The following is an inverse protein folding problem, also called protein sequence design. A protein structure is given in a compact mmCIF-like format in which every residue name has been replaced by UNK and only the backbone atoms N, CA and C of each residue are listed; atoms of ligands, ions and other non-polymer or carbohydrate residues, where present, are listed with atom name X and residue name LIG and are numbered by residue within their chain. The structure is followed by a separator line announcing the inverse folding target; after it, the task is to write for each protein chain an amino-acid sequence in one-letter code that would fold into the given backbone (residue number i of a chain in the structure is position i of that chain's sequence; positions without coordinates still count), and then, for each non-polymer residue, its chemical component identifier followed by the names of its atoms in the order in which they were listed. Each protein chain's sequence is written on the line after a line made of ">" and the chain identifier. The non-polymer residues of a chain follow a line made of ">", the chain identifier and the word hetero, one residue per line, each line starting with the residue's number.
data_IF_245627636357
#
_entry.id   IF_245627636357
#
_cell.length_a   1.000
_cell.length_b   1.000
_cell.length_c   1.000
_cell.angle_alpha   90.00
_cell.angle_beta   90.00
_cell.angle_gamma   90.00
#
_symmetry.space_group_name_H-M   'P 1'
#
loop_
_entity.id
_entity.type
_entity.pdbx_description
1 polymer ?
#
# COMPACT_ATOMS: atom_id res chain seq x y z
N UNK A 1 29.29 64.34 14.39
CA UNK A 1 28.81 65.10 15.93
C UNK A 1 28.22 64.49 16.16
N UNK A 2 28.45 63.56 17.28
CA UNK A 2 26.93 63.65 18.73
C UNK A 2 26.35 61.77 18.27
N UNK A 3 26.67 60.76 19.16
CA UNK A 3 27.31 60.46 20.46
C UNK A 3 26.18 59.19 21.10
N UNK A 4 27.06 58.42 21.36
CA UNK A 4 26.32 57.65 22.27
C UNK A 4 24.75 56.88 21.78
N UNK A 5 24.35 55.44 22.91
CA UNK A 5 24.86 55.00 23.89
C UNK A 5 24.68 53.23 24.22
N UNK A 6 25.46 53.31 25.14
CA UNK A 6 26.01 51.88 25.68
C UNK A 6 24.70 51.71 26.99
N UNK A 7 23.85 50.15 27.38
CA UNK A 7 23.36 49.48 28.06
C UNK A 7 23.84 48.52 28.01
N UNK A 8 23.76 47.53 28.96
CA UNK A 8 23.97 46.63 29.27
C UNK A 8 22.75 45.97 30.65
N UNK A 9 22.45 44.39 30.88
CA UNK A 9 21.53 44.20 31.90
C UNK A 9 19.90 43.81 30.89
N UNK A 10 19.25 43.31 31.56
CA UNK A 10 18.92 42.03 32.82
C UNK A 10 18.39 40.50 31.86
N UNK A 11 19.68 39.44 32.76
CA UNK A 11 18.84 38.23 32.79
C UNK A 11 18.09 38.42 33.63
N UNK A 12 16.39 37.97 33.49
CA UNK A 12 15.09 37.75 33.49
C UNK A 12 14.65 36.84 33.14
N UNK A 13 14.72 35.60 33.81
CA UNK A 13 13.98 34.24 33.56
C UNK A 13 12.14 34.21 33.41
N UNK A 14 11.62 34.61 32.49
CA UNK A 14 10.05 34.52 32.34
C UNK A 14 10.20 33.20 31.52
N UNK A 15 9.59 32.20 31.92
CA UNK A 15 8.93 31.04 30.91
C UNK A 15 7.85 31.46 30.55
N UNK A 16 8.39 31.20 28.95
CA UNK A 16 6.77 31.86 27.87
C UNK A 16 6.73 30.41 27.94
N UNK A 17 5.61 30.29 28.00
CA UNK A 17 4.30 29.38 27.40
C UNK A 17 4.35 29.37 26.36
N UNK A 18 4.80 28.05 25.19
CA UNK A 18 5.07 28.59 23.83
C UNK A 18 3.52 27.93 23.12
N UNK A 19 2.63 29.04 22.76
CA UNK A 19 2.02 28.65 21.69
C UNK A 19 2.34 28.49 20.53
N UNK A 20 1.53 26.60 19.82
CA UNK A 20 1.74 25.95 19.47
C UNK A 20 1.68 26.79 17.85
N UNK A 21 2.40 27.72 16.88
CA UNK A 21 2.07 28.78 16.39
C UNK A 21 3.05 28.10 15.23
N UNK A 22 2.22 27.62 13.92
CA UNK A 22 3.53 27.01 13.05
C UNK A 22 3.81 28.43 12.21
N UNK A 23 5.29 28.09 12.02
CA UNK A 23 5.92 29.54 11.72
C UNK A 23 6.47 28.74 10.38
N UNK A 24 6.54 29.62 9.18
CA UNK A 24 7.37 29.38 7.92
C UNK A 24 9.00 30.50 8.26
N UNK A 25 9.70 29.88 8.22
CA UNK A 25 11.07 30.66 8.60
C UNK A 25 11.89 30.44 7.16
N UNK A 26 11.89 31.77 6.55
CA UNK A 26 12.60 31.58 5.05
C UNK A 26 14.37 32.83 5.31
N UNK A 27 15.30 32.17 4.96
CA UNK A 27 16.43 32.84 5.28
C UNK A 27 16.71 33.52 3.96
N UNK A 28 17.72 34.27 3.80
CA UNK A 28 18.36 35.49 2.61
C UNK A 28 19.64 35.99 2.76
N UNK A 29 20.77 35.27 1.67
CA UNK A 29 22.03 35.92 2.03
C UNK A 29 22.20 36.81 0.90
N UNK A 30 22.76 37.93 0.94
CA UNK A 30 23.13 38.54 0.11
C UNK A 30 24.80 38.45 0.30
N UNK A 31 25.44 38.27 -0.16
CA UNK A 31 27.56 38.72 -0.54
C UNK A 31 27.70 39.83 -1.28
N UNK A 32 28.36 40.53 -1.24
CA UNK A 32 28.67 41.96 -2.05
C UNK A 32 30.39 41.32 -2.18
N UNK A 33 31.28 40.41 -3.36
CA UNK A 33 32.55 40.76 -2.85
C UNK A 33 32.94 41.54 -4.47
N UNK A 34 33.97 42.38 -3.73
CA UNK A 34 34.51 43.31 -4.76
C UNK A 34 36.26 42.94 -4.33
N UNK A 35 36.91 43.94 -5.07
CA UNK A 35 38.18 43.71 -5.14
C UNK A 35 38.84 43.85 -3.75
N UNK A 36 38.32 45.15 -3.10
CA UNK A 36 38.43 45.98 -1.72
C UNK A 36 37.92 45.82 -0.62
N UNK A 37 36.49 44.90 -0.67
CA UNK A 37 35.42 44.86 0.28
C UNK A 37 34.79 42.94 0.11
N UNK A 38 34.51 42.65 1.31
CA UNK A 38 33.45 41.30 1.19
C UNK A 38 32.59 41.51 2.03
N UNK A 39 31.11 41.46 1.70
CA UNK A 39 30.45 41.96 2.93
C UNK A 39 29.05 41.02 2.64
N UNK A 40 28.79 40.56 4.00
CA UNK A 40 27.52 39.48 3.90
C UNK A 40 26.85 40.12 4.89
N UNK A 41 25.24 40.29 3.74
CA UNK A 41 24.27 40.43 4.85
C UNK A 41 23.04 39.81 4.70
N UNK A 42 22.69 39.16 5.66
CA UNK A 42 21.47 37.85 6.08
C UNK A 42 20.37 38.27 6.71
N UNK A 43 19.62 37.92 5.97
CA UNK A 43 18.05 38.42 6.04
C UNK A 43 17.21 37.19 6.49
N UNK A 44 16.66 37.42 7.69
CA UNK A 44 16.17 36.45 8.33
C UNK A 44 14.07 36.39 8.15
N UNK A 45 12.97 36.22 7.80
CA UNK A 45 11.61 36.37 7.55
C UNK A 45 10.96 35.20 7.89
N UNK A 46 10.35 35.17 9.31
CA UNK A 46 9.25 34.75 9.76
C UNK A 46 7.93 34.89 9.45
N UNK A 47 7.43 34.27 9.47
CA UNK A 47 5.83 34.54 8.54
C UNK A 47 4.78 33.30 9.32
N UNK A 48 3.69 33.18 10.09
CA UNK A 48 3.04 32.52 10.99
C UNK A 48 2.22 31.97 10.09
N UNK A 49 1.94 30.83 9.80
CA UNK A 49 1.21 30.18 9.21
C UNK A 49 -0.33 30.14 9.84
N UNK A 50 -1.35 30.83 8.87
CA UNK A 50 -3.02 30.56 9.32
C UNK A 50 -3.84 29.67 8.43
N UNK A 51 -4.45 29.11 9.09
CA UNK A 51 -5.12 27.91 8.78
C UNK A 51 -4.41 26.65 7.80
N UNK A 52 -3.61 26.60 8.99
CA UNK A 52 -2.88 25.20 8.67
C UNK A 52 -2.53 24.13 10.08
N UNK A 53 -3.42 22.95 10.15
CA UNK A 53 -3.63 22.14 11.57
C UNK A 53 -2.17 21.62 12.07
N UNK A 54 -2.28 21.69 13.17
CA UNK A 54 -1.03 21.40 14.00
C UNK A 54 -0.87 20.57 14.40
N UNK A 55 0.09 19.50 14.24
CA UNK A 55 0.09 17.94 14.54
C UNK A 55 -0.48 17.37 15.72
N UNK A 56 -1.27 18.44 17.03
CA UNK A 56 -1.97 17.99 17.95
C UNK A 56 -3.76 18.44 17.69
N UNK A 57 -3.47 19.32 16.50
CA UNK A 57 -5.39 19.56 16.33
C UNK A 57 -5.50 18.10 15.40
N UNK A 58 -4.46 17.96 14.53
CA UNK A 58 -4.90 16.41 13.83
C UNK A 58 -5.44 15.08 14.83
N UNK A 59 -4.23 15.02 15.78
CA UNK A 59 -4.15 13.66 16.80
C UNK A 59 -5.33 13.83 17.13
N UNK A 60 -5.98 15.03 17.75
CA UNK A 60 -7.46 15.07 18.68
C UNK A 60 -8.33 14.58 17.54
N UNK A 61 -8.25 14.70 16.26
CA UNK A 61 -9.35 14.77 15.12
C UNK A 61 -9.28 13.05 15.07
N UNK A 62 -8.62 12.51 15.35
CA UNK A 62 -8.00 10.73 14.83
C UNK A 62 -8.60 10.46 16.26
N UNK A 63 -8.17 10.80 17.30
CA UNK A 63 -9.12 10.27 18.52
C UNK A 63 -10.75 10.36 18.44
N UNK A 64 -11.28 11.40 18.09
CA UNK A 64 -12.53 12.03 17.68
C UNK A 64 -12.84 11.04 17.11
N UNK A 65 -12.47 11.06 16.01
CA UNK A 65 -12.77 9.51 14.59
C UNK A 65 -12.93 8.76 15.44
N UNK A 66 -11.69 7.69 15.98
CA UNK A 66 -11.43 6.26 16.04
C UNK A 66 -12.40 6.43 17.58
N UNK A 67 -13.17 7.27 18.49
CA UNK A 67 -14.48 6.91 19.44
C UNK A 67 -15.69 6.66 18.41
N UNK A 68 -16.09 7.85 17.59
CA UNK A 68 -16.81 7.69 17.25
C UNK A 68 -16.84 6.26 16.31
N UNK A 69 -15.88 5.55 15.84
CA UNK A 69 -16.07 4.30 14.83
C UNK A 69 -16.02 3.03 15.68
N UNK A 70 -15.48 3.38 17.02
CA UNK A 70 -15.84 2.13 18.17
C UNK A 70 -17.34 2.40 18.06
N UNK A 71 -18.02 3.34 18.94
CA UNK A 71 -19.25 3.46 18.94
C UNK A 71 -20.58 2.67 17.96
N UNK A 72 -19.85 2.82 16.18
CA UNK A 72 -20.58 2.64 15.45
C UNK A 72 -20.91 1.09 15.22
N UNK A 73 -19.21 0.26 15.40
CA UNK A 73 -18.92 -0.90 15.37
C UNK A 73 -19.74 -1.54 16.89
N UNK A 74 -19.61 -0.81 17.70
CA UNK A 74 -19.95 -1.62 19.04
C UNK A 74 -21.68 -1.71 18.49
N UNK A 75 -22.50 -1.00 18.42
CA UNK A 75 -23.93 -1.17 17.67
C UNK A 75 -24.08 -1.91 16.87
N UNK A 76 -23.09 -2.02 15.66
CA UNK A 76 -22.97 -3.67 14.70
C UNK A 76 -23.27 -4.79 14.78
N UNK A 77 -22.06 -4.72 16.39
CA UNK A 77 -22.04 -5.85 17.29
C UNK A 77 -23.14 -6.35 17.85
N UNK A 78 -23.79 -5.38 18.94
CA UNK A 78 -25.20 -5.58 19.40
C UNK A 78 -26.63 -6.28 18.64
N UNK A 79 -26.45 -5.71 16.97
CA UNK A 79 -27.39 -6.03 16.26
C UNK A 79 -27.05 -7.05 15.97
N UNK A 80 -25.83 -7.91 15.76
CA UNK A 80 -25.59 -9.02 15.01
C UNK A 80 -25.52 -10.29 16.08
N UNK A 81 -25.18 -9.44 17.33
CA UNK A 81 -25.39 -10.49 18.71
C UNK A 81 -27.35 -11.06 19.13
N UNK A 82 -27.85 -9.56 18.81
CA UNK A 82 -29.40 -9.38 18.52
C UNK A 82 -30.36 -10.59 18.04
N UNK A 83 -29.68 -10.96 16.99
CA UNK A 83 -30.05 -11.91 15.35
C UNK A 83 -29.32 -13.32 16.06
N UNK A 84 -28.86 -14.14 17.01
CA UNK A 84 -28.41 -14.97 17.43
C UNK A 84 -27.13 -15.80 16.58
N UNK A 85 -26.36 -14.54 16.10
CA UNK A 85 -25.39 -14.98 15.08
C UNK A 85 -24.18 -14.45 16.00
N UNK A 86 -23.35 -15.67 16.92
CA UNK A 86 -22.12 -15.17 17.73
C UNK A 86 -20.85 -15.03 16.64
N UNK A 87 -20.24 -13.75 16.72
CA UNK A 87 -19.42 -12.89 15.99
C UNK A 87 -18.37 -14.17 17.02
N UNK A 88 -17.41 -14.60 16.31
CA UNK A 88 -16.15 -15.13 17.34
C UNK A 88 -15.35 -14.23 16.98
N UNK A 89 -14.85 -13.52 17.69
CA UNK A 89 -13.60 -12.58 18.22
C UNK A 89 -12.82 -13.86 18.25
N UNK A 90 -12.08 -13.86 17.34
CA UNK A 90 -10.57 -14.70 17.01
C UNK A 90 -9.09 -13.65 17.63
N UNK A 91 -9.77 -13.39 18.99
CA UNK A 91 -8.94 -12.47 19.97
C UNK A 91 -7.78 -13.93 19.93
N UNK A 92 -6.85 -14.12 19.59
CA UNK A 92 -5.03 -14.84 19.52
C UNK A 92 -4.72 -14.88 18.25
N UNK A 93 -3.63 -14.22 17.76
CA UNK A 93 -2.49 -14.74 16.85
C UNK A 93 -1.61 -15.89 17.41
N UNK A 94 -1.58 -17.22 17.22
CA UNK A 94 -0.67 -17.96 17.49
C UNK A 94 0.21 -18.25 16.41
N UNK A 95 1.52 -18.21 16.16
CA UNK A 95 2.18 -18.37 14.86
C UNK A 95 3.05 -19.57 15.44
N UNK A 96 2.31 -20.52 15.34
CA UNK A 96 2.72 -21.98 15.27
C UNK A 96 3.13 -22.89 13.67
N UNK A 97 4.34 -22.93 13.73
CA UNK A 97 5.60 -23.55 12.52
C UNK A 97 4.67 -24.86 12.47
N UNK A 98 4.26 -25.33 11.77
CA UNK A 98 3.51 -26.97 11.59
C UNK A 98 4.05 -27.38 10.38
N UNK A 99 4.94 -28.32 10.55
CA UNK A 99 5.29 -29.10 9.98
C UNK A 99 4.51 -30.25 8.70
N UNK A 100 5.08 -30.77 7.85
CA UNK A 100 3.81 -31.95 7.36
C UNK A 100 4.06 -33.53 8.58
N UNK A 101 2.87 -34.05 8.43
CA UNK A 101 2.55 -34.71 8.53
C UNK A 101 1.80 -35.48 8.02
N UNK A 102 1.83 -36.66 6.89
CA UNK A 102 0.86 -37.09 6.17
C UNK A 102 0.88 -38.43 6.92
N UNK A 103 -0.48 -38.74 6.97
CA UNK A 103 -1.18 -40.53 6.76
C UNK A 103 -2.32 -40.80 7.56
N UNK A 104 -3.33 -41.26 6.81
CA UNK A 104 -4.48 -42.04 7.01
C UNK A 104 -5.20 -42.22 8.12
N UNK A 105 -6.19 -43.37 8.21
CA UNK A 105 -7.46 -43.07 7.59
C UNK A 105 -8.41 -43.13 7.91
N UNK A 106 -9.70 -43.13 7.45
CA UNK A 106 -11.29 -43.24 7.44
C UNK A 106 -11.88 -43.81 8.16
N UNK A 107 -12.88 -43.52 9.15
CA UNK A 107 -13.65 -44.54 10.11
C UNK A 107 -15.64 -44.02 9.98
N UNK A 108 -15.98 -44.57 9.16
CA UNK A 108 -18.22 -44.16 9.44
C UNK A 108 -18.20 -44.65 10.54
N UNK A 109 -18.93 -43.92 11.24
CA UNK A 109 -20.49 -44.09 11.47
C UNK A 109 -21.51 -43.17 11.20
N UNK A 110 -22.76 -44.12 11.27
CA UNK A 110 -24.14 -42.86 10.73
C UNK A 110 -24.85 -42.49 11.81
N UNK A 111 -25.65 -41.20 11.69
CA UNK A 111 -26.94 -40.85 12.25
C UNK A 111 -26.99 -39.68 11.40
N UNK A 112 -28.45 -39.32 10.89
CA UNK A 112 -28.84 -39.10 9.94
C UNK A 112 -29.62 -37.42 10.59
N UNK A 113 -28.57 -36.41 10.37
CA UNK A 113 -29.26 -34.89 11.00
C UNK A 113 -29.34 -34.19 9.24
N UNK A 114 -30.37 -33.78 9.13
CA UNK A 114 -31.02 -33.23 7.75
C UNK A 114 -29.41 -31.68 8.26
N UNK A 115 -28.63 -31.56 7.97
CA UNK A 115 -27.47 -30.43 7.55
C UNK A 115 -28.49 -29.74 6.82
N UNK A 116 -28.94 -29.09 6.85
CA UNK A 116 -29.08 -27.41 5.67
C UNK A 116 -27.75 -27.52 4.97
N UNK A 117 -27.78 -28.03 3.67
CA UNK A 117 -26.68 -27.82 3.15
C UNK A 117 -26.83 -26.11 2.88
N UNK A 118 -25.78 -25.66 3.56
CA UNK A 118 -24.69 -25.04 3.87
C UNK A 118 -23.81 -25.44 2.74
N UNK A 119 -24.08 -25.24 1.54
CA UNK A 119 -23.05 -25.38 0.42
C UNK A 119 -22.05 -24.50 1.04
N UNK A 120 -20.98 -24.44 1.67
CA UNK A 120 -20.32 -23.94 1.79
C UNK A 120 -19.26 -23.95 1.07
N UNK A 121 -19.42 -22.79 0.05
CA UNK A 121 -18.59 -22.44 -1.05
C UNK A 121 -17.37 -22.49 -0.70
N UNK A 122 -16.53 -23.00 -0.63
CA UNK A 122 -15.08 -23.41 -1.29
C UNK A 122 -14.92 -21.47 -2.10
N UNK A 123 -15.67 -20.78 -1.92
CA UNK A 123 -14.72 -19.33 -2.68
C UNK A 123 -13.98 -18.82 -2.11
N UNK A 124 -12.34 -19.44 -2.71
CA UNK A 124 -11.26 -18.82 -3.01
C UNK A 124 -11.20 -18.07 -1.81
N UNK A 125 -10.98 -18.97 -0.63
CA UNK A 125 -10.70 -17.96 0.48
C UNK A 125 -9.13 -17.52 0.68
N UNK A 126 -8.04 -18.38 0.49
CA UNK A 126 -6.76 -17.67 0.53
C UNK A 126 -6.37 -16.31 -0.04
N UNK A 127 -6.77 -16.56 -1.99
CA UNK A 127 -6.72 -15.51 -2.34
C UNK A 127 -7.15 -13.90 -2.23
N UNK A 128 -8.47 -14.45 -1.54
CA UNK A 128 -9.41 -12.98 -1.15
C UNK A 128 -8.44 -12.20 1.18
N UNK A 129 -8.49 -13.66 1.48
CA UNK A 129 -7.82 -12.89 2.89
C UNK A 129 -6.32 -12.89 2.55
N UNK A 130 -5.58 -12.98 1.70
CA UNK A 130 -4.17 -12.54 1.23
C UNK A 130 -4.58 -11.32 0.75
N UNK A 131 -5.41 -10.30 -0.29
CA UNK A 131 -5.34 -9.51 -0.94
C UNK A 131 -5.87 -8.34 -0.10
N UNK A 132 -6.78 -8.98 0.92
CA UNK A 132 -7.36 -7.91 2.06
C UNK A 132 -6.51 -7.39 2.88
N UNK A 133 -5.49 -8.37 3.40
CA UNK A 133 -4.53 -8.44 4.57
C UNK A 133 -3.18 -7.55 3.88
N UNK A 134 -2.77 -7.96 2.59
CA UNK A 134 -1.64 -7.40 2.25
C UNK A 134 -1.37 -6.55 0.82
N UNK A 135 -2.76 -5.95 0.42
CA UNK A 135 -2.81 -5.28 -0.40
C UNK A 135 -2.71 -3.80 -0.14
N UNK A 136 -1.71 -3.01 -0.98
CA UNK A 136 -1.31 -1.67 -0.30
C UNK A 136 0.15 -1.67 0.85
N UNK A 137 0.33 -2.77 1.22
CA UNK A 137 1.17 -2.95 2.81
C UNK A 137 2.38 -3.12 2.09
N UNK A 138 3.41 -2.78 3.22
CA UNK A 138 4.85 -2.94 3.49
C UNK A 138 5.31 -4.23 4.18
N UNK A 139 5.98 -5.38 3.68
CA UNK A 139 6.07 -6.39 4.44
C UNK A 139 7.84 -6.66 4.79
N UNK A 140 8.22 -7.02 5.77
CA UNK A 140 9.44 -7.32 5.75
C UNK A 140 9.50 -8.85 5.14
N UNK A 141 10.12 -9.37 4.57
CA UNK A 141 10.71 -10.92 3.92
C UNK A 141 11.61 -11.21 4.38
N UNK A 142 12.76 -12.15 5.00
CA UNK A 142 13.84 -12.69 4.63
C UNK A 142 14.72 -11.28 5.26
N UNK A 143 14.44 -10.13 5.70
CA UNK A 143 14.97 -9.01 6.02
C UNK A 143 14.98 -7.85 4.57
N UNK A 144 13.55 -8.09 3.97
CA UNK A 144 13.53 -7.06 2.84
C UNK A 144 12.60 -6.53 2.96
N UNK A 145 12.46 -5.29 3.00
CA UNK A 145 11.17 -4.26 2.68
C UNK A 145 10.36 -4.42 1.38
N UNK A 146 9.39 -4.95 1.42
CA UNK A 146 8.60 -5.46 -0.01
C UNK A 146 7.51 -4.62 0.27
N UNK A 147 7.04 -4.00 -0.58
CA UNK A 147 5.80 -3.35 -0.83
C UNK A 147 4.93 -4.62 -1.64
N UNK A 148 3.43 -4.25 -1.44
CA UNK A 148 2.79 -5.36 -2.56
C UNK A 148 1.63 -4.87 -2.84
N UNK A 149 0.94 -4.99 -4.02
CA UNK A 149 -0.19 -4.47 -5.08
C UNK A 149 -0.65 -5.40 -5.43
N UNK A 150 -2.09 -5.64 -5.06
CA UNK A 150 -2.67 -6.64 -5.77
C UNK A 150 -3.97 -5.61 -6.95
N UNK A 151 -4.30 -6.03 -8.00
CA UNK A 151 -4.78 -5.84 -9.20
C UNK A 151 -5.65 -6.83 -9.79
N UNK A 152 -7.73 -6.96 -9.28
CA UNK A 152 -7.70 -7.59 -9.62
C UNK A 152 -8.86 -7.39 -10.37
N UNK A 153 -8.55 -7.98 -12.13
CA UNK A 153 -9.16 -7.71 -13.19
C UNK A 153 -10.85 -8.30 -13.63
N UNK A 154 -11.67 -7.45 -13.28
CA UNK A 154 -12.21 -8.50 -13.60
C UNK A 154 -13.13 -8.38 -15.05
N UNK A 155 -14.43 -8.96 -15.64
CA UNK A 155 -14.73 -9.34 -17.22
C UNK A 155 -13.15 -9.54 -18.18
N UNK A 156 -12.31 -10.36 -17.87
CA UNK A 156 -11.38 -10.54 -18.51
C UNK A 156 -11.07 -11.60 -19.49
N UNK A 157 -12.32 -12.01 -20.09
CA UNK A 157 -12.99 -12.67 -21.01
C UNK A 157 -13.36 -12.48 -21.95
N UNK A 158 -13.61 -10.96 -22.02
CA UNK A 158 -14.36 -9.61 -22.27
C UNK A 158 -12.98 -9.08 -23.29
N UNK A 159 -11.59 -9.27 -22.61
CA UNK A 159 -10.44 -7.89 -22.74
C UNK A 159 -9.75 -9.01 -23.35
N UNK A 160 -9.58 -9.83 -23.58
CA UNK A 160 -8.43 -10.67 -23.96
C UNK A 160 -8.69 -10.72 -25.42
N UNK A 161 -9.50 -10.84 -25.87
CA UNK A 161 -10.11 -10.53 -27.46
C UNK A 161 -9.69 -9.06 -27.73
N UNK A 162 -9.33 -8.35 -27.14
CA UNK A 162 -9.66 -7.07 -27.76
C UNK A 162 -8.23 -6.39 -28.20
N UNK A 163 -7.91 -5.60 -29.37
CA UNK A 163 -6.29 -5.37 -29.99
C UNK A 163 -6.61 -4.33 -29.79
N UNK A 164 -5.35 -3.44 -29.72
CA UNK A 164 -4.98 -2.08 -29.25
C UNK A 164 -5.19 -1.49 -28.17
N UNK A 165 -6.02 -2.45 -27.13
CA UNK A 165 -6.55 -1.56 -25.90
C UNK A 165 -5.74 -1.83 -24.92
N UNK A 166 -5.88 -0.84 -24.10
CA UNK A 166 -4.85 -1.11 -22.66
C UNK A 166 -5.82 -0.88 -21.28
N UNK A 167 -5.84 -1.51 -20.35
CA UNK A 167 -6.60 -1.54 -19.60
C UNK A 167 -5.54 -1.00 -18.06
N UNK A 168 -5.93 -0.40 -16.92
CA UNK A 168 -5.02 0.49 -16.19
C UNK A 168 -5.50 -0.09 -14.65
N UNK A 169 -5.14 -0.40 -13.69
CA UNK A 169 -5.40 -0.70 -12.58
C UNK A 169 -5.38 1.44 -11.87
N UNK A 170 -5.84 1.00 -10.82
CA UNK A 170 -6.06 2.18 -9.60
C UNK A 170 -4.47 2.99 -9.58
N UNK A 171 -4.44 3.96 -9.05
CA UNK A 171 -3.46 4.32 -8.85
C UNK A 171 -3.07 4.28 -7.32
N UNK A 172 -1.79 3.68 -7.25
CA UNK A 172 -1.00 3.51 -5.44
C UNK A 172 0.22 4.37 -5.91
N UNK A 173 0.38 4.66 -4.06
CA UNK A 173 1.83 5.27 -4.08
C UNK A 173 3.15 4.62 -3.17
N UNK A 174 4.00 4.62 -4.06
CA UNK A 174 5.23 3.95 -2.84
C UNK A 174 5.99 5.04 -3.10
N UNK A 175 6.73 5.42 -1.57
CA UNK A 175 7.75 6.64 -1.49
C UNK A 175 7.78 7.83 -2.30
N UNK A 176 6.62 8.13 -2.16
CA UNK A 176 5.76 9.50 -2.62
C UNK A 176 5.40 9.49 -4.11
N UNK A 177 5.93 8.14 -4.79
CA UNK A 177 5.72 8.44 -6.20
C UNK A 177 4.33 7.57 -6.72
N UNK A 178 3.40 7.90 -7.21
CA UNK A 178 2.44 7.55 -8.12
C UNK A 178 3.02 6.67 -9.16
N UNK A 179 1.79 5.11 -8.75
CA UNK A 179 2.06 4.15 -9.78
C UNK A 179 1.22 3.30 -10.32
N UNK A 180 0.93 3.11 -11.04
CA UNK A 180 -0.05 2.24 -11.87
C UNK A 180 0.28 1.18 -12.45
N UNK A 181 -0.32 -0.08 -12.50
CA UNK A 181 -0.47 -0.75 -13.85
C UNK A 181 -1.37 -0.67 -14.85
N UNK A 182 -0.35 -1.24 -16.24
CA UNK A 182 -1.06 -1.26 -17.68
C UNK A 182 -1.05 -2.39 -18.18
N UNK A 183 -2.33 -3.27 -18.32
CA UNK A 183 -2.23 -4.54 -18.95
C UNK A 183 -2.72 -4.52 -20.90
N UNK A 184 -1.74 -5.12 -21.25
CA UNK A 184 -2.29 -5.21 -22.68
C UNK A 184 -2.45 -6.49 -23.59
N UNK A 185 -3.94 -6.58 -23.71
CA UNK A 185 -4.12 -7.86 -23.60
C UNK A 185 -3.43 -9.00 -25.27
N UNK A 186 -3.24 -7.95 -26.02
CA UNK A 186 -2.81 -8.59 -27.40
C UNK A 186 -2.06 -7.48 -27.39
N UNK A 187 -0.71 -7.71 -26.81
CA UNK A 187 0.71 -6.81 -27.14
C UNK A 187 1.33 -7.24 -28.48
N UNK A 188 1.27 -8.60 -28.38
CA UNK A 188 1.71 -9.98 -29.70
C UNK A 188 0.41 -10.16 -29.62
N UNK A 189 0.63 -11.31 -31.17
CA UNK A 189 -0.64 -12.29 -30.94
C UNK A 189 -0.36 -12.99 -30.01
N UNK A 190 -1.30 -13.78 -29.43
CA UNK A 190 -1.65 -14.40 -28.08
C UNK A 190 -0.73 -13.86 -27.00
N UNK A 191 -0.35 -12.90 -26.65
CA UNK A 191 0.21 -12.76 -25.37
C UNK A 191 -0.24 -11.08 -24.63
N UNK A 192 -0.43 -11.79 -23.98
CA UNK A 192 -0.70 -10.76 -22.59
C UNK A 192 0.60 -9.87 -21.95
N UNK A 193 0.44 -8.86 -21.73
CA UNK A 193 1.64 -7.75 -21.42
C UNK A 193 1.28 -6.81 -20.25
N UNK A 194 2.46 -6.91 -19.01
CA UNK A 194 2.15 -6.32 -18.22
C UNK A 194 3.23 -5.30 -17.74
N UNK A 195 2.76 -4.04 -17.38
CA UNK A 195 3.88 -3.03 -17.11
C UNK A 195 3.51 -2.13 -16.12
N UNK A 196 5.04 -1.76 -15.17
CA UNK A 196 4.52 -0.93 -14.32
C UNK A 196 5.00 0.36 -15.07
N UNK A 197 3.83 1.70 -14.26
CA UNK A 197 4.00 3.23 -14.84
C UNK A 197 4.01 3.73 -14.30
N UNK A 198 5.46 4.22 -13.46
CA UNK A 198 5.08 5.68 -12.41
C UNK A 198 5.03 6.87 -13.04
N UNK A 199 4.81 7.81 -12.41
CA UNK A 199 4.34 9.42 -12.96
C UNK A 199 5.98 10.30 -12.94
N UNK A 200 6.71 9.28 -12.14
CA UNK A 200 8.07 10.09 -12.05
C UNK A 200 9.44 8.96 -12.22
N UNK A 201 10.59 9.37 -12.30
CA UNK A 201 11.80 8.25 -11.74
C UNK A 201 11.77 7.18 -11.15
N UNK A 202 11.23 6.01 -11.19
CA UNK A 202 11.13 4.75 -10.33
C UNK A 202 11.91 3.80 -10.34
N UNK A 203 12.80 3.98 -9.43
CA UNK A 203 14.51 3.21 -10.23
C UNK A 203 14.40 1.90 -8.97
N UNK A 204 13.17 1.22 -8.43
CA UNK A 204 13.11 -0.06 -7.32
C UNK A 204 13.03 -0.99 -8.62
N UNK A 205 13.61 -1.88 -7.54
CA UNK A 205 13.53 -3.67 -8.34
C UNK A 205 11.60 -3.54 -7.87
N UNK A 206 11.43 -4.34 -9.04
CA UNK A 206 10.40 -5.51 -9.25
C UNK A 206 9.96 -6.44 -9.81
N UNK A 207 8.81 -7.13 -9.59
CA UNK A 207 8.33 -8.38 -10.10
C UNK A 207 6.77 -8.41 -10.16
N UNK A 208 6.32 -9.31 -10.99
CA UNK A 208 4.94 -9.39 -11.21
C UNK A 208 4.52 -10.79 -10.96
N UNK A 209 3.21 -11.11 -10.58
CA UNK A 209 3.18 -12.57 -10.19
C UNK A 209 2.07 -12.57 -11.13
N UNK A 210 1.42 -13.45 -11.93
CA UNK A 210 -0.48 -13.66 -11.54
C UNK A 210 -0.75 -15.16 -11.06
N UNK A 211 -1.87 -14.63 -10.21
CA UNK A 211 -2.15 -15.17 -9.40
C UNK A 211 -2.77 -16.62 -9.92
N UNK A 212 -2.85 -18.02 -9.46
CA UNK A 212 -3.63 -19.02 -9.51
C UNK A 212 -5.06 -18.61 -8.79
N UNK A 213 -5.55 -19.35 -8.81
CA UNK A 213 -7.32 -18.91 -7.82
C UNK A 213 -7.35 -19.84 -6.25
N UNK A 214 -6.37 -20.70 -6.75
CA UNK A 214 -6.57 -22.16 -5.58
C UNK A 214 -5.33 -22.48 -5.24
N UNK A 215 -4.04 -22.31 -5.58
CA UNK A 215 -2.55 -22.88 -5.60
C UNK A 215 -1.90 -21.78 -5.25
N UNK A 216 -1.43 -20.75 -4.92
CA UNK A 216 -0.46 -19.36 -5.25
C UNK A 216 1.30 -19.76 -4.60
N UNK A 217 1.41 -21.49 -4.54
CA UNK A 217 2.67 -21.97 -4.90
C UNK A 217 2.84 -22.24 -6.60
N UNK A 218 2.28 -21.79 -7.30
CA UNK A 218 1.75 -22.17 -8.91
C UNK A 218 1.92 -21.03 -9.59
N UNK A 219 1.94 -20.04 -8.79
CA UNK A 219 1.68 -18.07 -9.53
C UNK A 219 2.48 -18.19 -10.28
N UNK A 220 2.21 -17.37 -11.74
CA UNK A 220 3.33 -17.46 -13.24
C UNK A 220 4.29 -16.47 -12.22
N UNK A 221 5.10 -16.29 -11.87
CA UNK A 221 6.30 -15.14 -11.84
C UNK A 221 6.85 -14.51 -12.78
N UNK A 222 7.34 -13.60 -13.15
CA UNK A 222 8.24 -12.75 -13.82
C UNK A 222 9.85 -12.64 -13.44
N UNK A 223 10.87 -12.57 -13.76
CA UNK A 223 11.84 -12.10 -13.55
C UNK A 223 11.85 -10.80 -12.56
N UNK A 224 12.90 -10.57 -11.99
CA UNK A 224 13.30 -9.16 -11.78
C UNK A 224 13.76 -7.97 -12.23
N UNK A 225 12.39 -7.27 -12.29
CA UNK A 225 13.12 -6.31 -13.34
C UNK A 225 13.33 -4.26 -12.70
N UNK A 226 14.74 -4.17 -12.88
CA UNK A 226 15.77 -2.82 -12.21
C UNK A 226 16.49 -2.36 -12.90
N UNK A 227 17.15 -1.22 -12.58
CA UNK A 227 17.80 -0.51 -13.29
C UNK A 227 16.93 1.14 -13.71
N UNK A 228 18.01 2.16 -14.54
CA UNK A 228 17.29 2.62 -15.60
C UNK A 228 16.27 2.07 -16.21
N UNK A 229 15.23 2.63 -16.59
CA UNK A 229 13.96 2.19 -17.85
C UNK A 229 13.27 1.16 -17.39
N UNK A 230 13.70 0.12 -16.21
CA UNK A 230 12.76 -0.95 -15.96
C UNK A 230 11.07 -0.83 -16.10
N UNK A 231 10.92 0.49 -15.73
CA UNK A 231 9.72 0.76 -15.86
C UNK A 231 9.01 0.19 -17.40
N UNK A 232 9.75 0.21 -18.62
CA UNK A 232 9.85 0.39 -19.64
C UNK A 232 9.46 -1.17 -20.00
N UNK A 233 10.03 -1.79 -19.30
CA UNK A 233 9.82 -3.59 -19.61
C UNK A 233 8.30 -3.87 -19.53
N UNK A 234 8.13 -4.69 -20.66
CA UNK A 234 6.51 -5.34 -20.17
C UNK A 234 6.87 -6.89 -19.63
N UNK A 235 6.51 -7.36 -19.31
CA UNK A 235 6.38 -8.88 -18.83
C UNK A 235 4.98 -9.44 -19.23
N UNK A 236 5.85 -10.10 -20.48
CA UNK A 236 4.91 -11.18 -21.31
C UNK A 236 4.40 -12.29 -20.71
N UNK A 237 3.46 -12.69 -20.99
CA UNK A 237 2.45 -14.49 -20.77
C UNK A 237 2.04 -14.83 -21.79
N UNK A 238 2.07 -15.46 -22.47
CA UNK A 238 1.46 -16.33 -23.30
C UNK A 238 -0.03 -16.93 -23.18
N UNK A 239 -0.89 -16.08 -24.00
CA UNK A 239 -2.32 -16.71 -23.74
C UNK A 239 -2.54 -18.69 -23.09
N UNK A 240 -1.94 -19.20 -24.12
CA UNK A 240 -1.68 -21.27 -23.82
C UNK A 240 -1.62 -21.06 -21.56
N UNK A 241 -0.53 -20.06 -21.48
CA UNK A 241 -0.13 -20.28 -20.36
C UNK A 241 -0.97 -20.03 -19.04
N UNK A 242 -1.92 -19.24 -19.58
CA UNK A 242 -3.13 -18.57 -18.33
C UNK A 242 -4.11 -19.74 -18.55
N UNK A 243 -4.19 -20.66 -19.43
CA UNK A 243 -5.35 -21.93 -19.76
C UNK A 243 -4.48 -22.81 -19.35
N UNK A 244 -3.48 -23.14 -18.79
CA UNK A 244 -2.58 -24.75 -18.26
C UNK A 244 -3.45 -24.42 -16.87
N UNK A 245 -3.78 -23.81 -15.92
CA UNK A 245 -4.30 -23.70 -14.37
C UNK A 245 -5.27 -22.91 -14.34
N UNK A 246 -5.64 -22.57 -12.95
CA UNK A 246 -7.00 -21.80 -13.03
C UNK A 246 -6.65 -20.17 -12.53
N UNK A 247 -5.82 -19.56 -13.82
CA UNK A 247 -4.99 -18.00 -13.17
C UNK A 247 -6.35 -17.52 -13.78
N UNK A 248 -7.41 -17.87 -15.14
CA UNK A 248 -8.45 -17.03 -15.21
C UNK A 248 -9.43 -17.68 -14.38
N UNK A 249 -10.54 -17.48 -13.49
CA UNK A 249 -11.36 -18.22 -12.66
C UNK A 249 -12.45 -17.08 -12.19
N UNK A 250 -13.51 -17.23 -12.33
CA UNK A 250 -14.97 -16.27 -12.33
C UNK A 250 -14.51 -15.10 -13.47
N UNK A 251 -14.17 -15.35 -14.47
CA UNK A 251 -14.31 -14.46 -15.54
C UNK A 251 -12.84 -13.36 -14.34
N UNK A 252 -12.42 -13.67 -14.04
CA UNK A 252 -11.35 -12.70 -13.23
C UNK A 252 -10.27 -13.26 -13.34
N UNK A 253 -8.96 -12.24 -13.66
CA UNK A 253 -7.69 -12.60 -13.39
C UNK A 253 -6.94 -11.65 -12.09
N UNK A 254 -6.26 -12.17 -11.37
CA UNK A 254 -5.48 -11.51 -10.70
C UNK A 254 -3.75 -11.35 -10.70
N UNK A 255 -3.74 -10.06 -10.63
CA UNK A 255 -2.12 -9.60 -10.97
C UNK A 255 -1.85 -9.11 -9.26
N UNK A 256 -0.35 -9.70 -8.87
CA UNK A 256 0.51 -9.39 -7.80
C UNK A 256 1.63 -8.74 -8.25
N UNK A 257 1.80 -7.29 -8.23
CA UNK A 257 2.83 -6.90 -8.04
C UNK A 257 3.53 -6.90 -6.76
N UNK A 258 5.65 -6.87 -6.92
CA UNK A 258 6.19 -6.76 -6.00
C UNK A 258 6.96 -5.86 -6.02
N UNK A 259 7.29 -5.32 -5.08
CA UNK A 259 8.45 -3.59 -5.25
C UNK A 259 9.65 -4.45 -4.36
N UNK A 260 10.61 -4.11 -4.40
CA UNK A 260 11.46 -4.40 -3.49
C UNK A 260 12.39 -2.52 -3.07
N UNK A 261 11.80 -2.80 -1.54
CA UNK A 261 11.97 -1.14 -1.16
C UNK A 261 13.57 -0.78 -1.12
N UNK A 262 14.38 -1.43 -0.66
CA UNK A 262 15.83 -1.76 -0.10
C UNK A 262 16.48 -2.05 -1.49
N UNK A 263 15.75 -1.69 -2.70
CA UNK A 263 16.91 -2.05 -3.58
C UNK A 263 17.42 -0.62 -4.50
#
# INVERSE_FOLDING_TARGET
>A
MIRCIVVLSAIFSLIFTQDDVVEDTQFATCQINSTEVQTTANATVKRQLKGVCTYKQIELKFQELEEKLLAELGIIKQLLEGDGKTVRTNDYYDYEERSLKIGGPVSTTDDPITSVTEQVFHTSSWVRTEIDHLNNTIHVHKGEKLFVYYWEIPEIDSILPKNGVHIRSADFYVLGHQLCLQLYPNHLPDYLAIQLRPSSNFFKKHKFAILDHFDGSTDIVSQVFGGVGSYEALYKVPYAKLQERNYLHDDKLVIKLTIFLNS
#
